data_IF_842834786798
#
_entry.id   IF_842834786798
#
_cell.length_a   1.000
_cell.length_b   1.000
_cell.length_c   1.000
_cell.angle_alpha   90.00
_cell.angle_beta   90.00
_cell.angle_gamma   90.00
#
_symmetry.space_group_name_H-M   'P 1'
#
loop_
_entity.id
_entity.type
_entity.pdbx_description
1 polymer ?
#
# COMPACT_ATOMS: atom_id res chain seq x y z
N UNK A 1 -9.20 -5.03 -6.80
CA UNK A 1 -10.10 -3.33 -6.94
C UNK A 1 -9.78 -2.93 -8.01
N UNK A 2 -8.43 -2.65 -7.78
CA UNK A 2 -7.67 -2.05 -8.84
C UNK A 2 -8.05 -2.58 -10.62
N UNK A 3 -7.94 -4.08 -10.73
CA UNK A 3 -8.63 -4.67 -11.86
C UNK A 3 -10.27 -4.16 -12.03
N UNK A 4 -10.98 -3.74 -11.23
CA UNK A 4 -12.40 -3.65 -11.28
C UNK A 4 -12.24 -2.71 -11.57
N UNK A 5 -11.74 -1.22 -11.07
CA UNK A 5 -11.75 0.15 -11.37
C UNK A 5 -11.69 0.21 -12.89
N UNK A 6 -10.37 -0.25 -13.31
CA UNK A 6 -9.73 -0.65 -15.07
C UNK A 6 -10.80 -1.32 -15.79
N UNK A 7 -11.49 -1.97 -15.39
CA UNK A 7 -12.28 -3.33 -16.00
C UNK A 7 -13.75 -2.07 -16.50
N UNK A 8 -14.17 -1.65 -15.31
CA UNK A 8 -15.19 -0.46 -15.25
C UNK A 8 -15.22 0.36 -16.66
N UNK A 9 -13.53 1.38 -16.14
CA UNK A 9 -13.81 1.93 -16.97
C UNK A 9 -13.33 1.74 -18.89
N UNK A 10 -12.83 1.06 -18.88
CA UNK A 10 -12.34 -0.05 -20.06
C UNK A 10 -13.91 -0.14 -20.44
N UNK A 11 -14.65 -0.67 -20.35
CA UNK A 11 -16.08 -1.06 -20.79
C UNK A 11 -16.94 -0.06 -20.74
N UNK A 12 -16.59 1.07 -20.20
CA UNK A 12 -17.51 2.54 -19.94
C UNK A 12 -16.73 2.99 -22.12
N UNK A 13 -15.81 3.21 -21.89
CA UNK A 13 -15.21 3.78 -23.14
C UNK A 13 -14.73 2.91 -24.18
N UNK A 14 -15.14 1.41 -24.51
CA UNK A 14 -15.15 0.72 -25.28
C UNK A 14 -13.05 0.62 -25.66
N UNK A 15 -12.50 -0.02 -24.64
CA UNK A 15 -11.27 -0.07 -24.84
C UNK A 15 -11.47 -1.54 -24.46
N UNK A 16 -10.22 -2.54 -25.25
CA UNK A 16 -9.78 -3.60 -25.24
C UNK A 16 -9.51 -3.57 -24.17
N UNK A 17 -9.49 -4.47 -23.05
CA UNK A 17 -8.60 -4.71 -21.43
C UNK A 17 -8.29 -6.49 -21.62
N UNK A 18 -7.26 -6.35 -20.76
CA UNK A 18 -6.77 -7.71 -20.39
C UNK A 18 -6.11 -7.53 -18.96
N UNK A 19 -6.84 -8.04 -18.00
CA UNK A 19 -5.85 -8.91 -16.55
C UNK A 19 -4.30 -9.23 -16.41
N UNK A 20 -3.59 -9.08 -15.89
CA UNK A 20 -2.49 -9.90 -15.72
C UNK A 20 -2.15 -9.96 -14.43
N UNK A 21 -1.62 -11.13 -13.61
CA UNK A 21 -1.17 -11.01 -12.18
C UNK A 21 -0.77 -12.08 -11.64
N UNK A 22 0.71 -12.10 -11.20
CA UNK A 22 0.80 -13.97 -10.85
C UNK A 22 0.65 -13.71 -9.05
N UNK A 23 0.17 -14.55 -8.71
CA UNK A 23 -0.80 -15.50 -7.68
C UNK A 23 0.12 -15.11 -6.41
N UNK A 24 1.51 -14.55 -6.88
CA UNK A 24 2.19 -14.70 -5.67
C UNK A 24 3.36 -13.53 -6.06
N UNK A 25 3.85 -12.70 -4.93
CA UNK A 25 4.70 -11.29 -5.03
C UNK A 25 5.96 -12.47 -5.78
N UNK A 26 6.09 -12.36 -7.18
CA UNK A 26 7.01 -12.42 -7.97
C UNK A 26 8.11 -11.37 -9.04
N UNK A 27 8.94 -11.27 -8.96
CA UNK A 27 9.42 -9.91 -10.21
C UNK A 27 9.50 -10.57 -11.30
N UNK A 28 10.40 -12.04 -11.38
CA UNK A 28 10.25 -12.69 -12.77
C UNK A 28 8.86 -12.77 -13.43
N UNK A 29 7.99 -13.48 -12.27
CA UNK A 29 7.20 -13.34 -12.99
C UNK A 29 6.33 -11.89 -13.92
N UNK A 30 6.13 -11.46 -12.67
CA UNK A 30 5.89 -9.53 -13.29
C UNK A 30 6.72 -9.22 -14.48
N UNK A 31 7.89 -9.29 -15.04
CA UNK A 31 8.51 -9.51 -15.94
C UNK A 31 8.28 -10.57 -17.43
N UNK A 32 8.41 -11.24 -16.75
CA UNK A 32 6.80 -12.08 -18.04
C UNK A 32 5.77 -11.43 -18.32
N UNK A 33 5.02 -11.17 -17.60
CA UNK A 33 3.53 -10.37 -17.58
C UNK A 33 4.25 -9.31 -18.84
N UNK A 34 5.00 -8.32 -18.29
CA UNK A 34 4.89 -7.18 -19.33
C UNK A 34 5.63 -7.63 -20.53
N UNK A 35 6.65 -8.60 -20.60
CA UNK A 35 6.60 -8.85 -21.61
C UNK A 35 5.77 -9.65 -22.69
N UNK A 36 4.79 -10.83 -22.10
CA UNK A 36 3.94 -10.85 -22.74
C UNK A 36 3.15 -10.02 -23.31
N UNK A 37 2.60 -8.82 -22.97
CA UNK A 37 1.46 -7.60 -23.11
C UNK A 37 2.62 -7.06 -24.12
N UNK A 38 3.74 -6.95 -24.01
CA UNK A 38 4.39 -6.24 -25.36
C UNK A 38 4.64 -7.38 -26.56
N UNK A 39 4.35 -8.95 -26.76
CA UNK A 39 4.56 -9.48 -27.51
C UNK A 39 2.23 -9.79 -28.17
N UNK A 40 1.81 -9.69 -26.98
CA UNK A 40 0.53 -9.35 -27.18
C UNK A 40 -0.01 -8.43 -27.90
N UNK A 41 1.11 -6.81 -28.37
CA UNK A 41 0.64 -5.93 -29.19
C UNK A 41 0.02 -5.07 -28.48
N UNK A 42 -0.04 -5.01 -26.78
CA UNK A 42 -0.43 -4.32 -26.09
C UNK A 42 -0.03 -2.57 -26.70
N UNK A 43 -1.09 -1.90 -26.80
CA UNK A 43 -0.49 0.01 -26.77
C UNK A 43 -0.17 0.64 -25.52
N UNK A 44 -0.87 0.14 -24.17
CA UNK A 44 -0.71 0.21 -23.07
C UNK A 44 -0.31 -0.51 -22.04
N UNK A 45 0.24 -0.52 -20.88
CA UNK A 45 0.54 -1.35 -19.94
C UNK A 45 0.38 -0.34 -18.71
N UNK A 46 -0.75 -0.74 -17.74
CA UNK A 46 -1.03 -0.46 -16.45
C UNK A 46 -0.24 -0.97 -15.51
N UNK A 47 0.50 -0.37 -14.80
CA UNK A 47 1.56 -1.69 -14.04
C UNK A 47 1.53 -1.02 -12.61
N UNK A 48 1.83 -2.01 -11.75
CA UNK A 48 1.73 -2.01 -9.87
C UNK A 48 3.04 -2.52 -9.93
N UNK A 49 4.59 -1.41 -9.70
CA UNK A 49 5.06 -2.31 -9.81
C UNK A 49 5.81 -3.26 -8.62
N UNK A 50 6.21 -4.34 -7.74
CA UNK A 50 6.27 -5.35 -7.32
C UNK A 50 7.60 -4.96 -6.53
N UNK A 51 8.86 -4.30 -7.39
CA UNK A 51 10.43 -3.87 -6.98
C UNK A 51 10.43 -3.12 -8.36
N UNK A 52 10.33 -1.43 -8.10
CA UNK A 52 10.99 -0.53 -9.08
C UNK A 52 12.13 -0.46 -9.79
N UNK A 53 13.35 -1.25 -9.18
CA UNK A 53 14.30 -1.43 -10.13
C UNK A 53 14.14 -2.38 -10.64
N UNK A 54 13.98 -3.74 -10.31
CA UNK A 54 14.07 -4.94 -11.12
C UNK A 54 12.88 -4.98 -12.31
N UNK A 55 11.87 -4.15 -12.21
CA UNK A 55 10.74 -4.11 -13.64
C UNK A 55 11.73 -2.97 -14.30
N UNK A 56 12.63 -2.38 -14.03
CA UNK A 56 13.32 -1.36 -14.90
C UNK A 56 13.24 -1.69 -16.41
N UNK A 57 14.39 -2.53 -16.43
CA UNK A 57 14.61 -2.90 -17.93
C UNK A 57 13.54 -4.07 -18.71
N UNK A 58 12.64 -4.20 -18.17
CA UNK A 58 11.51 -5.05 -19.36
C UNK A 58 10.49 -3.22 -19.04
N UNK A 59 10.24 -2.49 -18.65
CA UNK A 59 9.45 -1.32 -18.98
C UNK A 59 10.28 -0.56 -19.76
N UNK A 60 11.71 -0.01 -20.04
CA UNK A 60 12.31 0.34 -20.74
C UNK A 60 12.27 -0.56 -22.68
N UNK A 61 12.18 -1.66 -22.58
CA UNK A 61 11.99 -2.44 -23.62
C UNK A 61 10.64 -2.12 -24.04
N UNK A 62 9.42 -1.88 -23.30
CA UNK A 62 7.81 -1.79 -23.54
C UNK A 62 8.07 -0.69 -24.46
N UNK A 63 8.86 0.58 -24.06
CA UNK A 63 8.70 1.78 -24.52
C UNK A 63 9.38 2.46 -25.33
N UNK A 64 10.35 1.56 -25.69
CA UNK A 64 11.37 1.06 -27.04
C UNK A 64 10.70 0.65 -27.99
N UNK A 65 9.31 -0.21 -27.69
CA UNK A 65 8.60 -1.06 -29.02
C UNK A 65 7.34 -0.22 -28.71
N UNK A 66 6.93 1.10 -28.28
CA UNK A 66 5.88 1.99 -28.56
C UNK A 66 4.97 2.42 -27.63
N UNK A 67 4.94 1.20 -26.45
CA UNK A 67 4.47 0.51 -25.83
C UNK A 67 4.16 1.83 -24.52
N UNK A 68 3.01 2.38 -24.24
CA UNK A 68 2.99 3.32 -23.40
C UNK A 68 2.62 3.26 -22.16
N UNK A 69 3.37 3.41 -20.64
CA UNK A 69 2.94 3.10 -19.55
C UNK A 69 2.71 4.29 -18.48
N UNK A 70 1.25 3.59 -17.81
CA UNK A 70 0.68 4.27 -16.86
C UNK A 70 1.25 3.51 -15.14
N UNK A 71 1.72 3.84 -14.66
CA UNK A 71 1.40 3.43 -12.87
C UNK A 71 0.59 3.84 -12.39
N UNK A 72 -0.01 2.63 -11.70
CA UNK A 72 -0.85 2.75 -10.53
C UNK A 72 -0.69 1.84 -9.39
N UNK A 73 -1.02 2.49 -8.38
CA UNK A 73 -0.37 1.77 -6.71
C UNK A 73 1.34 2.23 -6.49
N UNK A 74 1.72 1.42 -7.18
CA UNK A 74 3.37 1.64 -6.91
C UNK A 74 3.87 1.56 -7.98
N UNK A 75 4.91 2.97 -8.06
CA UNK A 75 5.77 2.94 -9.76
C UNK A 75 7.09 2.29 -9.51
N UNK A 76 7.60 2.53 -10.56
CA UNK A 76 9.07 1.72 -10.85
C UNK A 76 10.33 3.33 -11.12
N UNK A 77 11.38 3.02 -11.35
CA UNK A 77 12.63 4.12 -11.59
C UNK A 77 12.30 4.90 -12.69
N UNK A 78 11.78 4.10 -13.59
CA UNK A 78 11.26 4.20 -15.43
C UNK A 78 10.56 5.61 -15.34
N UNK A 79 10.60 6.52 -16.05
CA UNK A 79 9.48 7.44 -16.35
C UNK A 79 8.23 6.98 -17.04
N UNK A 80 7.04 7.06 -16.40
CA UNK A 80 5.72 7.04 -17.61
C UNK A 80 4.74 8.00 -17.48
N UNK A 81 3.87 8.18 -18.32
CA UNK A 81 3.53 8.75 -18.75
C UNK A 81 2.47 9.68 -17.11
N UNK A 82 1.84 8.56 -16.45
CA UNK A 82 1.20 9.28 -15.05
C UNK A 82 1.70 7.96 -13.98
N UNK A 83 1.51 8.75 -12.73
CA UNK A 83 1.56 7.36 -11.80
C UNK A 83 0.03 8.07 -10.90
N UNK A 84 -0.55 7.16 -10.65
CA UNK A 84 -1.78 7.47 -10.07
C UNK A 84 -1.81 6.31 -8.38
N UNK A 85 -1.27 6.93 -7.62
CA UNK A 85 -1.13 6.15 -6.23
C UNK A 85 -1.99 7.21 -4.99
N UNK A 86 -1.42 6.51 -3.98
CA UNK A 86 -1.61 7.04 -2.08
C UNK A 86 -0.42 8.01 -2.50
N UNK A 87 -0.69 9.21 -2.03
CA UNK A 87 0.78 9.80 -1.36
C UNK A 87 0.91 9.04 -0.24
N UNK A 88 1.68 8.04 0.20
CA UNK A 88 2.12 7.15 0.79
C UNK A 88 2.91 7.60 2.04
N UNK A 89 3.39 8.82 1.77
CA UNK A 89 4.33 9.54 2.96
C UNK A 89 3.43 10.22 3.81
N UNK A 90 2.49 11.25 3.01
CA UNK A 90 0.98 11.90 3.59
C UNK A 90 0.50 10.86 4.40
N UNK A 91 0.15 9.63 3.68
CA UNK A 91 -0.71 8.29 4.48
C UNK A 91 -0.23 7.70 5.46
N UNK A 92 1.30 7.67 5.81
CA UNK A 92 1.99 6.99 7.12
C UNK A 92 1.79 7.95 8.13
N UNK A 93 2.31 9.60 7.57
CA UNK A 93 2.30 10.49 8.71
C UNK A 93 0.76 11.10 9.30
N UNK A 94 -1.07 10.90 8.36
CA UNK A 94 -1.94 10.44 9.27
C UNK A 94 -2.17 9.39 9.75
N UNK A 95 -1.48 8.06 9.49
CA UNK A 95 -1.58 6.99 10.70
C UNK A 95 -0.75 7.53 12.15
N UNK A 96 0.57 8.13 11.59
CA UNK A 96 0.96 8.79 13.12
C UNK A 96 0.47 9.54 13.63
N UNK A 97 -0.20 10.36 13.33
CA UNK A 97 -1.43 11.48 13.52
C UNK A 97 -2.20 10.73 14.56
N UNK A 98 -3.18 9.70 13.91
CA UNK A 98 -4.04 9.24 14.40
C UNK A 98 -3.62 8.08 15.61
N UNK A 99 -2.33 7.68 15.74
CA UNK A 99 -2.01 6.31 16.10
C UNK A 99 -1.77 7.61 17.99
N UNK A 100 -1.10 8.82 17.59
CA UNK A 100 -1.08 9.91 18.78
C UNK A 100 -2.13 10.35 19.33
N UNK A 101 -3.35 10.26 18.69
CA UNK A 101 -4.64 11.02 19.14
C UNK A 101 -5.50 9.92 20.20
N UNK A 102 -5.13 8.47 19.22
CA UNK A 102 -5.66 6.94 20.26
C UNK A 102 -4.72 7.34 21.42
N UNK A 103 -4.09 7.14 21.56
CA UNK A 103 -2.83 7.36 22.95
C UNK A 103 -2.99 8.02 23.90
N UNK A 104 -3.20 9.43 23.25
CA UNK A 104 -3.38 10.52 24.05
C UNK A 104 -5.37 10.12 25.17
N UNK A 105 -5.86 9.79 24.07
CA UNK A 105 -7.25 9.63 24.68
C UNK A 105 -7.45 8.40 25.25
N UNK A 106 -6.75 7.46 25.39
CA UNK A 106 -6.26 5.80 25.96
C UNK A 106 -5.48 6.66 27.75
N UNK A 107 -5.03 7.78 27.45
CA UNK A 107 -3.96 8.20 28.75
C UNK A 107 -2.71 7.89 28.89
N UNK A 108 -2.61 7.50 27.45
CA UNK A 108 -0.86 6.32 27.74
C UNK A 108 0.52 8.15 26.56
N UNK A 109 0.73 9.34 27.33
CA UNK A 109 1.87 9.88 26.48
C UNK A 109 3.02 9.50 26.56
N UNK A 110 3.33 8.39 26.99
CA UNK A 110 4.78 7.94 26.65
C UNK A 110 4.32 6.45 26.21
N UNK A 111 5.75 5.59 26.24
CA UNK A 111 5.80 4.37 25.62
C UNK A 111 6.29 4.18 24.28
N UNK A 112 6.52 2.61 24.17
CA UNK A 112 6.88 1.90 22.91
C UNK A 112 5.63 1.38 22.01
N UNK A 113 6.11 1.99 20.53
CA UNK A 113 5.57 1.81 19.41
C UNK A 113 5.90 0.60 18.36
N UNK A 114 5.58 -0.36 18.29
CA UNK A 114 6.41 -1.66 17.20
C UNK A 114 5.74 -1.27 15.71
N UNK A 115 6.67 -1.36 14.81
CA UNK A 115 5.71 -1.64 13.61
C UNK A 115 6.29 -3.00 12.71
N UNK A 116 5.63 -3.23 12.51
CA UNK A 116 5.08 -4.49 11.18
C UNK A 116 4.79 -4.16 9.39
N UNK A 117 6.33 -4.06 8.59
CA UNK A 117 5.90 -3.70 7.40
C UNK A 117 6.36 -5.36 6.66
N UNK A 118 6.18 -4.52 5.02
CA UNK A 118 6.49 -5.49 4.42
C UNK A 118 8.08 -6.12 3.57
N UNK A 119 8.64 -5.34 3.31
CA UNK A 119 10.42 -5.17 3.03
C UNK A 119 10.77 -4.11 3.10
N UNK A 120 11.89 -3.73 2.85
CA UNK A 120 12.76 -2.40 2.63
C UNK A 120 12.91 -1.70 0.35
N UNK A 121 12.67 -2.83 0.10
CA UNK A 121 12.46 -2.67 -1.57
C UNK A 121 11.48 -2.01 -1.90
N UNK A 122 9.95 -1.88 -1.15
CA UNK A 122 8.80 -1.76 -1.50
C UNK A 122 8.40 -0.14 -1.14
N UNK A 123 8.58 0.40 -2.27
CA UNK A 123 8.75 2.14 -1.92
C UNK A 123 7.39 2.36 -1.34
N UNK A 124 6.37 1.96 -1.43
CA UNK A 124 4.83 2.51 -1.35
C UNK A 124 5.07 2.13 0.56
N UNK A 125 5.35 1.06 0.71
CA UNK A 125 5.26 0.97 2.40
C UNK A 125 6.00 1.32 3.29
N UNK A 126 7.56 1.56 2.76
CA UNK A 126 8.53 2.22 2.84
C UNK A 126 8.63 4.11 3.62
N UNK A 127 7.46 4.90 2.08
CA UNK A 127 7.20 5.93 2.31
C UNK A 127 6.16 5.95 3.59
N UNK A 128 5.01 4.89 3.71
CA UNK A 128 3.97 5.00 4.93
C UNK A 128 4.78 4.79 6.34
N UNK A 129 6.36 3.70 6.10
CA UNK A 129 6.54 3.87 7.51
C UNK A 129 7.66 5.20 8.03
N UNK A 130 8.09 5.57 7.13
CA UNK A 130 8.94 7.09 7.31
C UNK A 130 7.70 8.10 7.31
N UNK A 131 6.77 8.48 6.67
CA UNK A 131 5.22 9.25 7.67
C UNK A 131 5.48 8.94 9.02
N UNK A 132 5.04 7.78 9.19
CA UNK A 132 4.30 7.61 10.27
C UNK A 132 5.66 7.33 11.44
N UNK A 133 6.76 7.33 10.81
CA UNK A 133 8.00 7.56 12.37
C UNK A 133 8.27 8.64 12.16
N UNK A 134 8.39 9.77 11.17
CA UNK A 134 8.59 10.98 11.38
C UNK A 134 7.30 11.92 12.47
N UNK A 135 6.21 11.63 12.45
CA UNK A 135 5.44 12.27 13.53
C UNK A 135 5.20 11.34 14.59
N UNK A 136 5.35 10.03 15.14
CA UNK A 136 5.19 9.32 16.23
C UNK A 136 7.01 9.99 16.97
N UNK A 137 7.91 9.87 16.33
CA UNK A 137 8.86 10.31 17.23
C UNK A 137 8.54 12.24 17.55
N UNK A 138 8.40 12.28 16.90
CA UNK A 138 8.37 14.24 17.19
C UNK A 138 6.98 14.13 18.27
N UNK A 139 6.83 13.26 18.36
CA UNK A 139 5.80 13.45 19.80
C UNK A 139 6.05 12.47 20.81
N UNK A 140 7.60 12.41 20.89
CA UNK A 140 8.46 11.59 22.09
C UNK A 140 7.74 10.12 22.15
N UNK A 141 7.29 9.51 21.44
CA UNK A 141 7.46 7.96 21.76
C UNK A 141 8.58 7.03 21.22
N UNK A 142 9.04 6.75 21.57
CA UNK A 142 9.97 5.57 21.13
C UNK A 142 9.84 4.20 20.10
N UNK A 143 10.22 4.27 18.97
CA UNK A 143 9.75 3.29 18.31
C UNK A 143 10.66 2.01 17.97
N UNK A 144 10.58 1.28 17.92
CA UNK A 144 11.22 -0.31 18.04
C UNK A 144 11.57 -0.19 16.76
N UNK A 145 12.57 -1.46 16.18
CA UNK A 145 13.28 -1.69 14.89
C UNK A 145 12.14 -2.53 14.30
N UNK A 146 11.82 -2.04 12.99
CA UNK A 146 10.73 -2.49 12.12
C UNK A 146 10.95 -3.45 12.09
N UNK A 147 9.94 -4.78 11.83
CA UNK A 147 9.78 -5.97 11.79
C UNK A 147 9.50 -6.04 10.25
N UNK A 148 10.54 -6.55 9.51
CA UNK A 148 9.83 -6.85 7.86
C UNK A 148 9.29 -8.29 7.60
N UNK A 149 8.39 -8.77 6.98
CA UNK A 149 7.34 -10.11 7.66
C UNK A 149 6.55 -9.69 5.58
N UNK A 150 7.33 -9.54 4.46
CA UNK A 150 6.93 -9.39 2.87
C UNK A 150 5.09 -9.46 3.04
N UNK A 151 4.65 -8.92 4.25
CA UNK A 151 3.18 -8.79 4.08
C UNK A 151 2.52 -10.01 4.13
N UNK A 152 2.98 -10.83 4.69
CA UNK A 152 2.36 -12.33 5.18
C UNK A 152 2.08 -12.04 6.81
N UNK A 153 0.38 -12.27 6.97
CA UNK A 153 -0.25 -12.64 7.52
C UNK A 153 0.33 -13.26 8.95
N UNK A 154 0.14 -14.37 9.11
CA UNK A 154 0.93 -14.96 10.01
C UNK A 154 2.31 -14.90 10.54
N UNK A 155 3.35 -14.39 9.49
CA UNK A 155 4.62 -14.02 10.29
C UNK A 155 4.23 -12.33 10.79
N UNK A 156 3.70 -12.14 10.37
CA UNK A 156 3.33 -10.27 10.65
C UNK A 156 2.63 -10.66 12.06
N UNK A 157 1.59 -11.50 12.66
CA UNK A 157 0.99 -11.84 13.66
C UNK A 157 2.26 -12.31 14.61
N UNK A 158 3.02 -13.15 14.01
CA UNK A 158 3.81 -13.48 15.15
C UNK A 158 4.81 -12.42 15.52
N UNK A 159 5.55 -11.65 14.61
CA UNK A 159 6.34 -10.71 15.13
C UNK A 159 5.44 -9.36 15.97
N UNK A 160 4.23 -9.25 15.73
CA UNK A 160 3.76 -8.45 16.48
C UNK A 160 3.37 -9.21 17.85
N UNK A 161 3.59 -10.62 18.19
CA UNK A 161 3.00 -11.38 19.12
C UNK A 161 4.62 -11.12 20.11
N UNK A 162 5.60 -11.02 19.60
CA UNK A 162 7.02 -11.11 19.82
C UNK A 162 7.13 -9.27 20.66
N UNK A 163 6.67 -8.03 19.70
CA UNK A 163 6.48 -7.11 20.33
C UNK A 163 6.04 -6.47 22.15
N UNK A 164 4.74 -7.33 21.92
CA UNK A 164 3.91 -7.73 22.81
C UNK A 164 4.27 -8.34 23.93
N UNK A 165 5.07 -9.59 24.15
CA UNK A 165 5.77 -10.09 24.74
C UNK A 165 6.87 -9.58 25.60
N UNK A 166 7.93 -9.07 24.54
CA UNK A 166 9.36 -8.64 24.69
C UNK A 166 9.38 -7.23 24.88
N UNK A 167 8.58 -6.77 25.37
CA UNK A 167 7.96 -5.02 25.73
C UNK A 167 6.90 -4.66 26.37
N UNK A 168 7.42 -4.83 27.91
CA UNK A 168 5.80 -4.64 29.13
C UNK A 168 5.47 -3.21 28.85
N UNK A 169 6.28 -1.62 28.35
CA UNK A 169 5.87 -0.42 27.89
C UNK A 169 5.23 0.23 26.57
N UNK A 170 4.63 -1.47 26.25
CA UNK A 170 4.55 -1.34 24.55
C UNK A 170 2.61 -1.01 25.08
N UNK A 171 2.92 0.31 23.99
CA UNK A 171 1.74 1.02 23.89
C UNK A 171 0.81 1.23 22.84
N UNK A 172 1.91 0.57 21.66
CA UNK A 172 1.03 1.00 20.39
C UNK A 172 1.67 0.05 19.14
N UNK A 173 1.03 -0.65 18.25
CA UNK A 173 1.35 -1.08 17.25
C UNK A 173 0.85 -0.73 16.06
N UNK A 174 1.44 -0.54 14.25
CA UNK A 174 1.62 -0.38 13.40
C UNK A 174 1.66 -1.28 11.83
N UNK A 175 0.83 -2.07 11.11
CA UNK A 175 0.73 -2.25 10.64
C UNK A 175 0.54 -1.82 9.10
N UNK A 176 1.96 -1.74 8.16
CA UNK A 176 2.11 -0.86 7.00
C UNK A 176 1.17 -1.00 5.69
N UNK A 177 0.71 -2.27 5.87
CA UNK A 177 -0.37 -2.94 4.76
C UNK A 177 -1.11 -3.74 5.38
N UNK A 178 -1.80 -4.04 4.19
CA UNK A 178 -2.69 -5.36 4.72
C UNK A 178 -2.50 -6.29 5.42
N UNK A 179 -1.61 -7.62 5.09
CA UNK A 179 -1.42 -8.42 5.89
C UNK A 179 -0.63 -8.24 7.06
N UNK A 180 0.57 -7.13 7.46
CA UNK A 180 0.60 -7.01 8.46
C UNK A 180 -0.47 -6.10 9.23
N UNK A 181 -1.15 -5.30 9.36
CA UNK A 181 -2.41 -4.97 9.83
C UNK A 181 -3.26 -6.30 10.48
N UNK A 182 -3.60 -6.92 9.56
CA UNK A 182 -4.43 -8.41 9.76
C UNK A 182 -3.45 -8.77 11.23
N UNK A 183 -2.24 -9.22 10.81
CA UNK A 183 -1.11 -10.10 11.49
C UNK A 183 -1.27 -8.81 13.15
N UNK A 184 -0.92 -8.07 12.75
CA UNK A 184 -0.74 -6.52 14.04
C UNK A 184 -2.15 -6.78 15.29
N UNK A 185 -3.53 -6.63 14.14
CA UNK A 185 -4.86 -7.04 14.75
C UNK A 185 -4.64 -7.97 15.93
N UNK A 186 -4.69 -9.57 14.84
CA UNK A 186 -5.00 -10.74 15.67
C UNK A 186 -4.22 -10.93 16.83
N UNK A 187 -2.55 -10.51 16.69
CA UNK A 187 -1.89 -10.16 18.17
C UNK A 187 -2.18 -9.41 19.03
N UNK A 188 -3.29 -8.22 18.90
CA UNK A 188 -3.83 -7.64 19.96
C UNK A 188 -4.94 -8.08 20.47
N UNK A 189 -5.66 -8.14 19.22
CA UNK A 189 -6.98 -9.53 19.96
C UNK A 189 -6.97 -10.52 20.55
N UNK A 190 -5.83 -11.65 20.30
CA UNK A 190 -5.05 -12.56 21.27
C UNK A 190 -4.51 -11.99 22.65
N UNK A 191 -4.11 -11.03 22.56
CA UNK A 191 -3.20 -10.56 23.60
C UNK A 191 -4.13 -10.11 24.73
N UNK A 192 -5.21 -9.56 24.39
CA UNK A 192 -6.45 -9.25 25.40
C UNK A 192 -5.35 -7.62 26.41
N UNK A 193 -4.45 -7.24 25.86
CA UNK A 193 -3.58 -6.31 26.07
C UNK A 193 -4.32 -4.85 25.63
N UNK A 194 -4.49 -3.25 26.64
CA UNK A 194 -4.59 -2.36 26.10
C UNK A 194 -3.85 -1.63 24.68
N UNK A 195 -3.00 -2.42 23.55
CA UNK A 195 -2.57 -1.98 22.97
C UNK A 195 -3.61 -0.84 21.96
N UNK A 196 -2.79 -0.39 21.41
CA UNK A 196 -3.41 0.67 20.30
C UNK A 196 -2.80 -0.11 18.73
N UNK A 197 -3.79 -0.42 18.10
CA UNK A 197 -3.45 -0.84 16.81
C UNK A 197 -3.94 0.15 15.80
N UNK A 198 -3.15 0.52 14.73
CA UNK A 198 -3.30 1.13 13.95
C UNK A 198 -2.99 0.70 12.27
N UNK A 199 -4.00 0.84 11.32
CA UNK A 199 -3.78 -0.52 10.30
C UNK A 199 -3.86 0.14 8.93
N UNK A 200 -3.63 -0.60 7.67
CA UNK A 200 -3.42 0.19 6.20
C UNK A 200 -4.78 -1.32 5.45
N UNK A 201 -5.09 -0.68 4.52
CA UNK A 201 -5.95 -0.94 3.56
C UNK A 201 -7.03 -1.28 4.21
N UNK A 202 -7.70 -2.45 3.74
CA UNK A 202 -9.56 -2.20 3.83
C UNK A 202 -9.80 -3.52 3.26
N UNK A 203 -10.29 -4.82 4.37
CA UNK A 203 -10.38 -6.09 3.57
C UNK A 203 -11.77 -6.31 5.09
N UNK A 204 -12.18 -7.42 4.88
CA UNK A 204 -13.28 -7.75 5.60
C UNK A 204 -12.55 -8.17 6.89
N UNK A 205 -11.23 -8.71 6.99
CA UNK A 205 -10.41 -9.46 8.19
C UNK A 205 -10.09 -7.68 8.61
N UNK A 206 -9.86 -7.07 8.63
CA UNK A 206 -9.62 -5.51 8.85
C UNK A 206 -10.59 -4.90 9.38
N UNK A 207 -11.90 -4.73 8.58
CA UNK A 207 -13.28 -4.41 9.06
C UNK A 207 -13.57 -5.56 10.60
N UNK A 208 -13.30 -6.42 10.44
CA UNK A 208 -13.52 -7.33 11.79
C UNK A 208 -13.05 -7.24 12.85
N UNK A 209 -11.66 -6.78 12.53
CA UNK A 209 -10.80 -6.40 13.65
C UNK A 209 -10.98 -5.03 14.18
N UNK A 210 -11.34 -4.18 13.01
CA UNK A 210 -12.21 -2.53 13.70
C UNK A 210 -13.26 -2.99 14.46
N UNK A 211 -14.50 -3.64 14.08
CA UNK A 211 -15.47 -4.11 14.77
C UNK A 211 -15.25 -4.61 16.12
N UNK A 212 -14.45 -5.52 16.30
CA UNK A 212 -14.13 -6.17 17.81
C UNK A 212 -12.91 -4.89 18.55
N UNK A 213 -12.59 -3.84 18.08
CA UNK A 213 -11.69 -3.06 19.13
C UNK A 213 -10.42 -3.32 18.83
N UNK A 214 -10.03 -4.19 18.18
CA UNK A 214 -8.58 -4.93 18.21
C UNK A 214 -7.80 -3.81 17.76
N UNK A 215 -7.98 -3.43 16.40
CA UNK A 215 -7.77 -2.13 15.59
C UNK A 215 -8.92 -1.05 15.81
N UNK A 216 -8.27 0.81 16.12
CA UNK A 216 -8.64 1.37 16.33
C UNK A 216 -8.83 2.25 15.20
N UNK A 217 -8.09 2.11 14.40
CA UNK A 217 -8.04 2.68 12.94
C UNK A 217 -7.14 2.21 11.73
N UNK A 218 -7.62 2.32 10.47
CA UNK A 218 -6.86 1.97 9.52
C UNK A 218 -7.17 3.02 8.22
N UNK A 219 -6.10 3.48 7.59
CA UNK A 219 -5.97 3.84 6.54
C UNK A 219 -6.19 3.32 5.04
N UNK A 220 -7.54 3.54 4.71
CA UNK A 220 -8.11 2.72 3.19
C UNK A 220 -7.54 3.91 2.16
N UNK A 221 -7.11 3.31 1.19
CA UNK A 221 -6.38 3.83 0.07
C UNK A 221 -7.19 3.86 -1.06
N UNK A 222 -7.53 3.92 -2.26
CA UNK A 222 -8.86 4.00 -3.36
C UNK A 222 -8.21 3.10 -4.28
N UNK A 223 -8.03 1.78 -4.98
CA UNK A 223 -7.63 1.30 -5.49
C UNK A 223 -8.50 1.14 -6.44
N UNK A 224 -9.81 1.09 -6.91
CA UNK A 224 -10.63 1.02 -7.42
C UNK A 224 -10.59 2.55 -8.45
N UNK A 225 -10.64 3.56 -7.55
CA UNK A 225 -10.06 4.94 -8.64
C UNK A 225 -8.66 4.79 -9.09
N UNK A 226 -7.75 4.32 -8.92
CA UNK A 226 -6.44 4.05 -9.19
C UNK A 226 -6.36 3.45 -10.87
N UNK A 227 -7.35 2.44 -10.50
CA UNK A 227 -7.49 1.58 -11.59
C UNK A 227 -8.37 2.35 -13.04
N UNK A 228 -9.75 2.96 -12.32
CA UNK A 228 -10.51 3.58 -12.91
C UNK A 228 -9.94 5.11 -13.96
N UNK A 229 -9.07 5.87 -12.95
CA UNK A 229 -8.38 6.99 -13.20
C UNK A 229 -7.00 6.82 -14.69
N UNK A 230 -6.77 5.58 -13.99
CA UNK A 230 -5.40 5.04 -14.82
C UNK A 230 -5.82 4.90 -15.82
N UNK A 231 -7.06 3.80 -16.74
CA UNK A 231 -7.71 3.72 -17.94
C UNK A 231 -8.20 4.88 -18.69
N UNK A 232 -8.68 5.86 -18.22
CA UNK A 232 -9.26 7.25 -18.45
C UNK A 232 -7.90 8.05 -18.80
N UNK A 233 -6.44 8.12 -17.80
CA UNK A 233 -5.36 8.36 -18.36
C UNK A 233 -4.77 7.30 -19.63
N UNK A 234 -4.83 6.27 -19.90
CA UNK A 234 -4.42 5.71 -20.57
C UNK A 234 -5.06 5.75 -22.28
N UNK A 235 -6.35 6.06 -22.22
CA UNK A 235 -7.50 6.37 -23.39
C UNK A 235 -6.55 8.03 -24.06
N UNK A 236 -7.28 9.19 -22.53
CA UNK A 236 -5.95 10.41 -23.30
C UNK A 236 -4.89 9.80 -24.26
N UNK A 237 -3.87 8.99 -23.34
CA UNK A 237 -2.46 8.82 -24.16
C UNK A 237 -2.79 8.51 -25.23
N UNK A 238 -3.32 7.31 -25.49
CA UNK A 238 -3.95 7.17 -26.69
C UNK A 238 -3.99 7.25 -27.84
N UNK A 239 -5.13 8.53 -27.37
CA UNK A 239 -5.69 9.39 -28.43
C UNK A 239 -5.27 10.73 -28.64
N UNK A 240 -3.87 11.04 -28.10
CA UNK A 240 -2.44 11.91 -28.48
C UNK A 240 -3.32 13.26 -27.66
N UNK A 241 -4.11 12.65 -26.65
CA UNK A 241 -4.67 14.34 -25.75
C UNK A 241 -3.93 14.45 -24.81
N UNK A 242 -4.08 15.50 -23.76
CA UNK A 242 -3.85 15.86 -22.38
C UNK A 242 -4.02 14.83 -21.16
N UNK A 243 -2.92 13.95 -20.60
CA UNK A 243 -2.57 13.32 -19.62
C UNK A 243 -3.32 14.15 -18.37
N UNK A 244 -3.44 15.25 -18.19
CA UNK A 244 -2.79 16.05 -16.48
C UNK A 244 -1.59 15.54 -16.86
N UNK A 245 -1.97 15.96 -14.96
CA UNK A 245 -0.48 16.04 -14.17
C UNK A 245 0.20 14.44 -14.28
N UNK A 246 1.30 14.42 -14.13
CA UNK A 246 2.31 12.98 -14.07
C UNK A 246 2.25 12.31 -12.89
N UNK A 247 1.81 13.25 -11.81
CA UNK A 247 1.37 12.22 -10.36
C UNK A 247 -0.09 12.29 -9.71
N UNK A 248 -0.84 11.84 -9.84
CA UNK A 248 -2.22 12.14 -9.56
C UNK A 248 -2.42 11.16 -7.79
N UNK A 249 -2.35 12.13 -6.49
CA UNK A 249 -3.30 11.23 -5.41
C UNK A 249 -4.35 11.02 -5.35
N UNK A 250 -4.38 9.56 -5.31
CA UNK A 250 -5.74 9.53 -4.76
C UNK A 250 -6.55 9.41 -3.77
N UNK A 251 -6.07 9.64 -2.83
CA UNK A 251 -6.03 10.08 -1.25
C UNK A 251 -6.46 8.82 -0.60
N UNK A 252 -6.83 9.43 0.67
CA UNK A 252 -6.89 8.35 1.45
C UNK A 252 -7.72 8.82 2.72
N UNK A 253 -8.82 7.39 3.29
CA UNK A 253 -9.78 7.68 3.97
C UNK A 253 -9.04 6.89 5.20
N UNK A 254 -9.37 7.95 6.88
CA UNK A 254 -9.15 7.10 7.68
C UNK A 254 -10.45 6.15 8.18
N UNK A 255 -10.80 4.92 8.00
CA UNK A 255 -11.51 4.26 8.98
C UNK A 255 -11.40 4.16 9.97
N UNK A 256 -12.71 3.83 10.85
CA UNK A 256 -12.62 3.62 12.48
C UNK A 256 -13.75 2.53 13.00
N UNK A 257 -13.88 2.17 13.84
CA UNK A 257 -15.34 1.41 14.28
C UNK A 257 -16.73 2.08 13.49
#
# INVERSE_FOLDING_TARGET
>A
KVDDGAKTMAAAIGLKYKWDAPDVKDNAKQIEAVNNAVADKANLILLAANDPKAISTAVKNAQSKGVKIIYVDSGAEVPAIATLSTNNFQAGALAGKTMIDELKAAGKSAGKIGIVSVNTATNSTMERENGFRGVVSAAGYTILTTEYKDGDAAASQEAATGFISGNGDLVGLYGANEGSTVGVGNAIKASGKPIIGIGFDKSDAILGLLKSGALKAAMAQNPFTMGYLGVAQAYAALADLSTGPAVIDTGVAVLRK
#
